data_IF_334472646365
#
_entry.id   IF_334472646365
#
_cell.length_a   1.000
_cell.length_b   1.000
_cell.length_c   1.000
_cell.angle_alpha   90.00
_cell.angle_beta   90.00
_cell.angle_gamma   90.00
#
_symmetry.space_group_name_H-M   'P 1'
#
loop_
_entity.id
_entity.type
_entity.pdbx_description
1 polymer ?
#
# COMPACT_ATOMS: atom_id res chain seq x y z
N UNK A 1 10.11 -7.94 -17.21
CA UNK A 1 9.25 -7.46 -16.23
C UNK A 1 9.70 -7.96 -15.01
N UNK A 2 9.93 -6.59 -14.14
CA UNK A 2 10.16 -6.44 -12.89
C UNK A 2 8.67 -8.02 -12.09
N UNK A 3 9.42 -8.54 -11.02
CA UNK A 3 8.30 -9.22 -10.55
C UNK A 3 6.73 -8.21 -10.00
N UNK A 4 6.64 -6.67 -9.93
CA UNK A 4 5.71 -6.20 -9.83
C UNK A 4 4.65 -5.59 -10.59
N UNK A 5 5.52 -6.04 -12.14
CA UNK A 5 4.83 -5.15 -13.31
C UNK A 5 3.68 -6.45 -13.41
N UNK A 6 4.81 -7.88 -13.52
CA UNK A 6 4.06 -8.74 -13.80
C UNK A 6 2.61 -9.22 -12.54
N UNK A 7 3.16 -9.11 -11.40
CA UNK A 7 2.09 -9.30 -10.17
C UNK A 7 0.95 -8.00 -10.85
N UNK A 8 0.83 -6.64 -10.81
CA UNK A 8 -0.08 -5.86 -10.87
C UNK A 8 -0.95 -6.34 -12.48
N UNK A 9 -0.15 -6.77 -13.40
CA UNK A 9 -0.17 -7.18 -14.57
C UNK A 9 -1.62 -8.69 -14.31
N UNK A 10 -1.14 -9.26 -13.60
CA UNK A 10 -1.94 -10.24 -13.85
C UNK A 10 -3.34 -9.93 -12.67
N UNK A 11 -3.67 -9.27 -11.72
CA UNK A 11 -4.65 -8.54 -10.72
C UNK A 11 -5.36 -8.08 -12.23
N UNK A 12 -4.98 -6.92 -13.03
CA UNK A 12 -5.69 -6.30 -14.43
C UNK A 12 -6.06 -7.33 -15.40
N UNK A 13 -5.43 -8.65 -15.81
CA UNK A 13 -6.14 -9.81 -16.07
C UNK A 13 -6.96 -10.68 -15.55
N UNK A 14 -7.29 -10.76 -14.10
CA UNK A 14 -7.96 -11.36 -13.41
C UNK A 14 -9.31 -9.96 -13.37
N UNK A 15 -9.41 -8.94 -13.16
CA UNK A 15 -10.29 -8.16 -13.52
C UNK A 15 -10.84 -8.25 -14.48
N UNK A 16 -10.40 -8.65 -15.85
CA UNK A 16 -10.49 -8.25 -17.15
C UNK A 16 -11.31 -9.60 -17.36
N UNK A 17 -11.17 -10.76 -16.89
CA UNK A 17 -11.44 -11.62 -17.40
C UNK A 17 -12.15 -13.35 -16.40
N UNK A 18 -12.39 -13.12 -14.75
CA UNK A 18 -13.02 -13.59 -13.96
C UNK A 18 -14.25 -12.69 -13.57
N UNK A 19 -15.03 -13.14 -13.75
CA UNK A 19 -16.63 -12.67 -13.61
C UNK A 19 -17.13 -12.82 -12.19
N UNK A 20 -15.97 -13.34 -11.50
CA UNK A 20 -16.04 -12.94 -9.84
C UNK A 20 -15.57 -11.82 -9.61
N UNK A 21 -14.60 -11.68 -10.30
CA UNK A 21 -13.30 -10.33 -10.04
C UNK A 21 -14.51 -9.01 -10.55
N UNK A 22 -15.60 -9.24 -11.52
CA UNK A 22 -15.63 -7.85 -12.04
C UNK A 22 -16.48 -7.85 -11.33
N UNK A 23 -17.61 -8.60 -10.38
CA UNK A 23 -18.95 -7.95 -9.91
C UNK A 23 -18.19 -7.61 -8.34
N UNK A 24 -17.21 -7.47 -7.91
CA UNK A 24 -16.81 -6.81 -6.68
C UNK A 24 -16.67 -5.51 -7.01
N UNK A 25 -17.44 -4.81 -5.97
CA UNK A 25 -17.33 -3.10 -5.65
C UNK A 25 -15.62 -3.11 -4.41
N UNK A 26 -15.26 -1.50 -4.17
CA UNK A 26 -14.60 -1.17 -3.62
C UNK A 26 -15.03 -1.76 -2.21
N UNK A 27 -16.28 -1.76 -1.72
CA UNK A 27 -16.68 -1.96 -0.21
C UNK A 27 -16.75 -3.38 -0.48
N UNK A 28 -16.59 -3.87 -1.19
CA UNK A 28 -16.80 -5.35 -1.14
C UNK A 28 -15.54 -6.39 -1.22
N UNK A 29 -14.01 -5.43 -2.33
CA UNK A 29 -12.75 -5.73 -1.86
C UNK A 29 -11.72 -5.24 -0.78
N UNK A 30 -12.14 -4.02 -0.13
CA UNK A 30 -11.86 -3.32 1.30
C UNK A 30 -12.24 -4.92 2.40
N UNK A 31 -13.59 -5.35 2.25
CA UNK A 31 -13.93 -5.92 3.61
C UNK A 31 -13.17 -7.61 3.07
N UNK A 32 -12.92 -7.99 2.19
CA UNK A 32 -11.61 -9.06 1.89
C UNK A 32 -10.29 -8.74 2.83
N UNK A 33 -10.04 -7.49 2.33
CA UNK A 33 -8.58 -6.54 2.67
C UNK A 33 -8.86 -7.10 3.91
N UNK A 34 -9.76 -6.47 4.53
CA UNK A 34 -9.87 -6.45 5.97
C UNK A 34 -9.75 -7.68 6.62
N UNK A 35 -9.98 -8.87 5.97
CA UNK A 35 -9.86 -10.21 6.56
C UNK A 35 -8.72 -10.90 6.84
N UNK A 36 -7.67 -10.25 5.74
CA UNK A 36 -6.48 -10.84 5.68
C UNK A 36 -5.41 -9.79 6.37
N UNK A 37 -5.81 -9.07 6.78
CA UNK A 37 -5.11 -7.85 7.57
C UNK A 37 -5.33 -8.47 9.02
N UNK A 38 -6.72 -9.42 9.20
CA UNK A 38 -6.74 -9.96 10.81
C UNK A 38 -6.01 -11.02 10.38
N UNK A 39 -5.80 -11.79 9.71
CA UNK A 39 -5.24 -13.27 9.87
C UNK A 39 -3.78 -12.55 9.29
N UNK A 40 -3.09 -11.97 9.02
CA UNK A 40 -1.86 -11.20 9.21
C UNK A 40 -1.68 -11.22 11.14
N UNK A 41 -2.29 -10.27 11.20
CA UNK A 41 -2.01 -9.97 12.77
C UNK A 41 -2.17 -11.58 13.37
N UNK A 42 -3.55 -12.59 13.46
CA UNK A 42 -3.23 -13.79 13.48
C UNK A 42 -1.84 -14.60 13.22
N UNK A 43 -0.89 -14.47 12.84
CA UNK A 43 0.22 -15.05 11.54
C UNK A 43 1.33 -14.61 13.00
N UNK A 44 1.02 -13.33 12.68
CA UNK A 44 2.27 -12.39 13.91
C UNK A 44 1.98 -13.30 15.26
N UNK A 45 0.75 -13.39 16.30
CA UNK A 45 0.32 -13.45 17.40
C UNK A 45 0.80 -14.75 17.68
N UNK A 46 0.73 -15.77 16.52
CA UNK A 46 0.98 -17.32 16.59
C UNK A 46 2.43 -17.56 15.60
N UNK A 47 3.38 -16.77 15.36
CA UNK A 47 4.76 -16.60 15.23
C UNK A 47 4.91 -17.29 14.05
N UNK A 48 3.65 -17.55 13.05
CA UNK A 48 3.63 -18.66 11.89
C UNK A 48 4.38 -17.65 10.78
N UNK A 49 5.26 -18.06 10.51
CA UNK A 49 5.85 -16.69 9.62
C UNK A 49 5.93 -17.48 8.02
N UNK A 50 5.30 -18.63 7.98
CA UNK A 50 5.19 -18.95 6.41
C UNK A 50 3.31 -18.86 6.42
N UNK A 51 2.52 -18.48 7.73
CA UNK A 51 1.09 -18.14 7.21
C UNK A 51 1.43 -16.85 7.21
N UNK A 52 2.46 -15.94 7.93
CA UNK A 52 2.34 -14.66 7.65
C UNK A 52 2.94 -13.89 6.30
N UNK A 53 3.70 -14.82 5.80
CA UNK A 53 4.21 -14.84 4.32
C UNK A 53 3.15 -14.85 3.34
N UNK A 54 2.15 -15.47 3.22
CA UNK A 54 0.90 -16.00 2.32
C UNK A 54 -0.18 -14.77 2.59
N UNK A 55 -0.87 -14.82 3.72
CA UNK A 55 -1.20 -13.32 4.20
C UNK A 55 -0.39 -11.74 3.98
N UNK A 56 0.52 -11.77 3.88
CA UNK A 56 1.10 -10.52 3.03
C UNK A 56 0.98 -10.28 1.78
N UNK A 57 1.35 -11.64 0.82
CA UNK A 57 0.70 -11.74 -0.41
C UNK A 57 -0.59 -11.65 -1.00
N UNK A 58 -1.86 -12.15 0.07
CA UNK A 58 -3.44 -12.17 -0.32
C UNK A 58 -3.93 -10.30 0.09
N UNK A 59 -2.83 -10.16 1.48
CA UNK A 59 -3.39 -8.20 1.29
C UNK A 59 -2.99 -7.17 0.39
N UNK A 60 -1.68 -7.75 -0.34
CA UNK A 60 -1.00 -7.10 -1.42
C UNK A 60 -2.02 -6.98 -2.75
N UNK A 61 -2.51 -8.55 -3.31
CA UNK A 61 -3.03 -9.16 -3.91
C UNK A 61 -4.64 -8.18 -4.10
N UNK A 62 -5.48 -7.94 -2.97
CA UNK A 62 -6.86 -7.26 -2.78
C UNK A 62 -6.44 -5.95 -2.94
N UNK A 63 -5.27 -5.10 -2.28
CA UNK A 63 -5.03 -3.96 -2.25
C UNK A 63 -4.38 -3.54 -3.98
N UNK A 64 -4.32 -4.34 -4.48
CA UNK A 64 -3.84 -4.17 -5.85
C UNK A 64 -5.47 -3.95 -6.40
N UNK A 65 -6.19 -4.98 -6.32
CA UNK A 65 -7.51 -5.31 -7.03
C UNK A 65 -8.43 -4.15 -6.62
N UNK A 66 -8.46 -3.46 -5.49
CA UNK A 66 -8.78 -2.26 -4.87
C UNK A 66 -8.23 -0.87 -5.78
N UNK A 67 -7.20 -1.00 -5.88
CA UNK A 67 -6.23 -0.04 -6.92
C UNK A 67 -6.69 -0.34 -8.58
N UNK A 68 -7.61 -1.30 -8.90
CA UNK A 68 -7.43 -1.85 -10.46
C UNK A 68 -9.05 -1.14 -10.43
N UNK A 69 -9.92 -1.79 -9.38
CA UNK A 69 -11.23 -1.23 -9.57
C UNK A 69 -11.78 0.47 -9.02
N UNK A 70 -10.67 1.27 -8.67
CA UNK A 70 -10.65 2.89 -8.78
C UNK A 70 -9.89 3.42 -9.96
N UNK A 71 -8.93 2.57 -10.94
CA UNK A 71 -8.61 2.89 -12.22
C UNK A 71 -9.81 2.71 -12.97
N UNK A 72 -10.74 1.90 -12.91
CA UNK A 72 -11.47 1.38 -13.96
C UNK A 72 -12.67 2.73 -13.90
N UNK A 73 -12.85 3.45 -12.52
CA UNK A 73 -13.73 4.68 -12.30
C UNK A 73 -13.14 5.65 -13.12
N UNK A 74 -12.27 5.67 -13.35
CA UNK A 74 -11.07 7.06 -13.61
C UNK A 74 -10.43 8.01 -12.59
N UNK A 75 -10.38 7.41 -11.04
CA UNK A 75 -10.44 8.11 -10.14
C UNK A 75 -9.09 8.20 -9.94
N UNK A 76 -7.56 7.70 -10.04
CA UNK A 76 -6.78 7.81 -9.85
C UNK A 76 -6.20 6.24 -10.49
N UNK A 77 -4.71 6.16 -10.71
CA UNK A 77 -3.57 5.18 -10.74
C UNK A 77 -2.85 4.47 -9.86
N UNK A 78 -2.79 3.32 -10.12
CA UNK A 78 -1.43 3.09 -9.13
C UNK A 78 0.22 4.16 -8.92
N UNK A 79 0.16 3.91 -10.65
CA UNK A 79 1.16 5.17 -10.61
C UNK A 79 1.54 6.36 -9.84
N UNK A 80 -0.15 7.30 -9.60
CA UNK A 80 -0.26 8.44 -8.60
C UNK A 80 -0.29 8.05 -7.38
N UNK A 81 -0.93 6.93 -7.05
CA UNK A 81 -0.52 5.89 -5.24
C UNK A 81 0.83 5.99 -4.99
N UNK A 82 1.88 5.92 -6.09
CA UNK A 82 2.83 5.63 -5.99
C UNK A 82 3.94 7.03 -5.58
N UNK A 83 3.86 7.88 -6.70
CA UNK A 83 4.28 8.85 -6.73
C UNK A 83 4.23 9.91 -5.54
N UNK A 84 2.64 9.99 -5.13
CA UNK A 84 2.11 11.00 -4.13
C UNK A 84 3.01 10.12 -2.60
N UNK A 85 2.66 8.70 -2.60
CA UNK A 85 3.69 8.08 -1.75
C UNK A 85 4.59 8.53 -1.15
N UNK A 86 5.61 8.55 -2.41
CA UNK A 86 6.88 8.62 -2.78
C UNK A 86 7.41 10.08 -2.08
N UNK A 87 6.63 11.16 -2.49
CA UNK A 87 7.12 12.30 -2.53
C UNK A 87 6.26 12.61 -0.66
N UNK A 88 5.59 12.29 -0.40
CA UNK A 88 5.33 12.30 0.75
C UNK A 88 6.17 12.06 1.76
N UNK A 89 6.82 10.74 1.82
CA UNK A 89 7.92 9.75 2.98
C UNK A 89 9.72 10.69 2.24
N UNK A 90 9.59 10.98 0.61
CA UNK A 90 11.33 11.76 1.13
C UNK A 90 11.16 13.09 1.64
N UNK A 91 9.56 13.70 1.83
CA UNK A 91 10.03 15.06 2.63
C UNK A 91 9.96 14.44 3.63
N UNK A 92 8.96 13.87 4.49
CA UNK A 92 9.20 13.22 5.97
C UNK A 92 10.80 11.98 6.14
N UNK A 93 11.26 11.73 5.55
CA UNK A 93 12.38 11.22 5.85
C UNK A 93 13.57 11.47 4.68
N UNK A 94 13.51 13.07 5.10
CA UNK A 94 14.72 12.82 3.96
C UNK A 94 16.43 12.08 3.93
N UNK A 95 16.67 11.90 5.22
CA UNK A 95 17.62 10.98 5.15
C UNK A 95 17.81 9.80 4.39
N UNK A 96 16.76 9.38 3.95
CA UNK A 96 16.59 8.03 3.46
C UNK A 96 17.42 8.15 1.77
N UNK A 97 17.76 9.63 1.34
CA UNK A 97 17.91 9.63 0.25
C UNK A 97 19.23 10.65 0.52
N UNK A 98 19.58 11.32 1.38
CA UNK A 98 21.06 11.90 1.80
C UNK A 98 21.98 10.90 2.78
N UNK A 99 22.15 9.22 2.29
CA UNK A 99 22.62 8.73 2.91
C UNK A 99 23.41 8.99 4.43
N UNK A 100 22.49 9.94 5.36
CA UNK A 100 23.00 9.88 6.60
C UNK A 100 22.64 9.37 7.64
N UNK A 101 23.43 7.89 8.47
CA UNK A 101 22.69 7.91 9.77
C UNK A 101 22.16 8.89 10.55
N UNK A 102 20.96 9.00 10.98
CA UNK A 102 20.49 9.88 11.90
C UNK A 102 20.27 8.94 13.46
N UNK A 103 19.86 9.66 14.32
CA UNK A 103 19.40 8.67 15.72
C UNK A 103 17.81 8.19 15.73
N UNK A 104 17.09 7.84 16.58
CA UNK A 104 15.64 7.82 16.06
C UNK A 104 15.06 8.63 16.89
N UNK A 105 15.88 9.77 18.16
CA UNK A 105 15.22 11.19 18.35
C UNK A 105 15.43 11.75 17.28
N UNK A 106 16.27 12.37 16.48
CA UNK A 106 16.86 13.05 15.44
C UNK A 106 15.70 12.50 14.39
N UNK A 107 15.33 11.72 13.78
CA UNK A 107 14.61 11.09 12.91
C UNK A 107 12.67 11.39 13.50
N UNK A 108 12.27 11.24 14.35
CA UNK A 108 11.23 11.86 15.27
C UNK A 108 10.79 13.36 15.21
N UNK A 109 12.23 14.19 15.30
CA UNK A 109 12.00 15.77 15.39
C UNK A 109 12.13 15.67 14.66
N UNK A 110 12.59 15.66 12.94
CA UNK A 110 12.39 16.21 11.88
C UNK A 110 11.12 16.06 11.34
N UNK A 111 10.51 13.91 11.73
CA UNK A 111 9.14 13.66 10.88
C UNK A 111 7.73 14.78 11.74
N UNK A 112 8.04 15.11 13.24
CA UNK A 112 6.84 15.84 13.82
C UNK A 112 7.12 17.36 12.82
N UNK A 113 7.85 17.75 12.49
CA UNK A 113 8.37 19.32 11.99
C UNK A 113 8.30 19.04 10.97
N UNK A 114 8.01 18.46 9.67
CA UNK A 114 7.29 18.07 8.84
C UNK A 114 6.20 18.63 9.01
N UNK A 115 5.16 17.29 9.21
CA UNK A 115 4.45 16.83 9.65
C UNK A 115 3.54 18.29 10.16
N UNK A 116 3.79 19.15 11.06
CA UNK A 116 3.08 20.46 11.20
C UNK A 116 3.34 21.18 10.18
N UNK A 117 4.30 21.12 9.50
CA UNK A 117 4.10 22.41 8.48
C UNK A 117 3.31 21.96 7.31
N UNK A 118 3.48 20.78 7.15
CA UNK A 118 2.06 20.06 6.03
C UNK A 118 0.71 20.52 6.54
N UNK A 119 0.34 20.87 8.02
CA UNK A 119 -0.64 21.06 8.01
C UNK A 119 -1.12 22.36 7.96
N UNK A 120 0.13 23.29 8.45
CA UNK A 120 -0.31 24.40 7.60
C UNK A 120 -0.26 24.95 6.32
N UNK A 121 0.24 24.01 5.14
CA UNK A 121 0.00 24.39 4.27
C UNK A 121 -1.32 23.71 3.46
N UNK A 122 -1.86 23.23 4.41
CA UNK A 122 -3.46 22.75 3.73
C UNK A 122 -4.57 23.37 4.12
N UNK A 123 -4.52 24.39 5.37
CA UNK A 123 -5.38 25.98 5.25
C UNK A 123 -5.14 26.64 4.62
#
# INVERSE_FOLDING_TARGET
MGNFEEFFKTVKLDRENSEWSKRKTLESRYQELLAEIKEIGQAIKNKDMENLKEELGDALWDLMALTVIAEEKGEFTIKEIMQETLNKFNKRKPWLKEGKKITAEEEDKIWNKVKEQEKKQKK
#
